data_IF_597220316333
#
_entry.id   IF_597220316333
#
_cell.length_a   1.000
_cell.length_b   1.000
_cell.length_c   1.000
_cell.angle_alpha   90.00
_cell.angle_beta   90.00
_cell.angle_gamma   90.00
#
_symmetry.space_group_name_H-M   'P 1'
#
loop_
_entity.id
_entity.type
_entity.pdbx_description
1 polymer ?
#
# COMPACT_ATOMS: atom_id res chain seq x y z
N UNK A 1 -57.79 0.50 -29.14
CA UNK A 1 -57.45 1.60 -29.38
C UNK A 1 -56.19 2.25 -29.57
N UNK A 2 -56.06 2.47 -31.18
CA UNK A 2 -54.80 3.21 -31.54
C UNK A 2 -54.64 4.80 -31.44
N UNK A 3 -53.67 5.46 -30.65
CA UNK A 3 -53.10 6.51 -30.74
C UNK A 3 -51.70 6.75 -29.96
N UNK A 4 -50.64 6.75 -30.54
CA UNK A 4 -49.00 7.23 -30.58
C UNK A 4 -49.28 8.67 -30.75
N UNK A 5 -49.37 9.46 -29.50
CA UNK A 5 -48.31 10.96 -29.46
C UNK A 5 -47.49 10.93 -28.62
N UNK A 6 -46.37 11.18 -29.77
CA UNK A 6 -45.18 11.60 -29.62
C UNK A 6 -45.20 13.11 -29.41
N UNK A 7 -45.07 13.22 -27.63
CA UNK A 7 -44.61 14.87 -27.13
C UNK A 7 -43.22 14.87 -27.16
N UNK A 8 -42.04 15.66 -27.85
CA UNK A 8 -40.89 15.83 -27.50
C UNK A 8 -41.06 16.86 -26.60
N UNK A 9 -41.03 16.52 -25.04
CA UNK A 9 -40.63 17.60 -23.99
C UNK A 9 -39.16 17.32 -23.73
N UNK A 10 -38.67 18.28 -23.91
CA UNK A 10 -37.00 18.06 -23.33
C UNK A 10 -36.91 18.16 -22.13
N UNK A 11 -35.85 16.98 -21.38
CA UNK A 11 -35.39 16.85 -20.09
C UNK A 11 -34.79 18.16 -19.54
N UNK A 12 -35.41 18.66 -18.37
CA UNK A 12 -34.76 19.77 -17.36
C UNK A 12 -33.73 19.50 -17.28
N UNK A 13 -32.99 20.32 -18.44
CA UNK A 13 -31.19 20.12 -18.32
C UNK A 13 -30.92 20.87 -17.21
N UNK A 14 -30.47 19.70 -15.73
CA UNK A 14 -30.30 19.76 -14.59
C UNK A 14 -29.45 18.80 -13.63
N UNK A 15 -29.34 17.70 -14.58
CA UNK A 15 -28.50 16.66 -14.02
C UNK A 15 -27.30 16.23 -14.47
N UNK A 16 -26.93 17.80 -14.81
CA UNK A 16 -24.99 17.46 -15.18
C UNK A 16 -24.57 18.44 -14.09
N UNK A 17 -24.46 18.72 -13.25
CA UNK A 17 -23.88 19.63 -12.93
C UNK A 17 -23.25 19.14 -11.32
N UNK A 18 -23.92 17.88 -10.76
CA UNK A 18 -23.42 16.96 -9.75
C UNK A 18 -22.48 16.04 -10.25
N UNK A 19 -22.06 15.80 -10.90
CA UNK A 19 -20.92 14.75 -11.75
C UNK A 19 -19.55 15.71 -11.92
N UNK A 20 -19.68 16.84 -11.87
CA UNK A 20 -18.24 17.72 -11.75
C UNK A 20 -17.69 18.06 -10.76
N UNK A 21 -18.21 17.66 -9.81
CA UNK A 21 -18.02 18.28 -8.01
C UNK A 21 -16.94 16.91 -7.48
N UNK A 22 -16.73 16.60 -8.08
CA UNK A 22 -15.69 15.44 -6.95
C UNK A 22 -14.61 15.86 -7.74
N UNK A 23 -13.87 16.47 -8.52
CA UNK A 23 -12.38 16.63 -9.65
C UNK A 23 -11.54 17.70 -8.62
N UNK A 24 -11.15 17.25 -7.62
CA UNK A 24 -10.34 18.17 -7.06
C UNK A 24 -9.51 19.40 -7.78
N UNK A 25 -9.26 20.26 -7.78
CA UNK A 25 -8.28 21.25 -8.48
C UNK A 25 -7.18 20.47 -8.88
N UNK A 26 -6.32 20.76 -9.77
CA UNK A 26 -5.16 19.83 -10.39
C UNK A 26 -3.74 20.00 -8.91
N UNK A 27 -3.94 21.38 -8.39
CA UNK A 27 -2.59 21.66 -7.36
C UNK A 27 -3.82 20.91 -6.21
N UNK A 28 -4.93 20.39 -5.81
CA UNK A 28 -5.31 19.74 -4.70
C UNK A 28 -4.43 17.95 -5.09
N UNK A 29 -4.94 17.73 -6.23
CA UNK A 29 -4.53 16.49 -6.56
C UNK A 29 -3.15 15.60 -6.60
N UNK A 30 -2.56 16.97 -6.91
CA UNK A 30 -0.79 17.09 -6.39
C UNK A 30 -0.28 16.75 -4.78
N UNK A 31 -1.15 17.80 -4.52
CA UNK A 31 -1.02 17.61 -2.88
C UNK A 31 -1.42 16.40 -1.97
N UNK A 32 -2.69 15.84 -2.44
CA UNK A 32 -2.99 14.66 -1.96
C UNK A 32 -2.42 13.55 -1.98
N UNK A 33 -1.58 13.24 -3.58
CA UNK A 33 -0.89 11.90 -3.87
C UNK A 33 0.36 12.18 -3.26
N UNK A 34 0.97 13.39 -3.35
CA UNK A 34 2.23 13.24 -2.40
C UNK A 34 1.81 13.17 -1.02
N UNK A 35 0.62 13.56 -0.25
CA UNK A 35 0.86 13.18 1.43
C UNK A 35 0.97 11.48 1.03
N UNK A 36 -0.40 11.20 -0.38
CA UNK A 36 -0.08 9.04 0.29
C UNK A 36 1.03 8.77 0.00
N UNK A 37 1.34 9.16 -1.37
CA UNK A 37 2.99 8.54 -0.86
C UNK A 37 4.03 8.60 -0.22
N UNK A 38 3.67 9.67 0.26
CA UNK A 38 4.86 10.40 2.02
C UNK A 38 4.35 9.05 3.30
N UNK A 39 2.74 8.90 3.18
CA UNK A 39 2.31 7.55 4.27
C UNK A 39 2.27 6.62 3.87
N UNK A 40 3.15 5.94 2.38
CA UNK A 40 3.13 4.84 2.38
C UNK A 40 4.73 4.47 2.48
N UNK A 41 5.67 5.67 2.65
CA UNK A 41 6.97 6.05 2.76
C UNK A 41 7.25 5.49 4.12
N UNK A 42 5.95 6.25 5.17
CA UNK A 42 6.42 5.93 6.62
C UNK A 42 5.83 4.69 7.33
N UNK A 43 4.86 4.23 6.48
CA UNK A 43 4.67 2.82 6.21
C UNK A 43 5.87 1.92 6.56
N UNK A 44 6.34 1.95 5.09
CA UNK A 44 7.45 1.43 4.61
C UNK A 44 8.44 1.01 6.10
N UNK A 45 9.18 2.23 6.49
CA UNK A 45 9.81 2.98 7.30
C UNK A 45 9.66 2.23 8.53
N UNK A 46 8.38 2.28 8.79
CA UNK A 46 7.89 1.02 10.79
C UNK A 46 8.15 0.11 10.22
N UNK A 47 7.87 -1.00 9.20
CA UNK A 47 7.99 -2.12 9.08
C UNK A 47 9.46 -2.59 9.42
N UNK A 48 10.26 -1.58 8.65
CA UNK A 48 11.51 -1.67 8.86
C UNK A 48 12.32 -1.52 10.50
N UNK A 49 11.76 -0.91 10.75
CA UNK A 49 12.03 -0.57 12.29
C UNK A 49 11.70 -1.64 13.57
N UNK A 50 10.27 -2.04 12.71
CA UNK A 50 9.88 -3.36 13.54
C UNK A 50 10.56 -4.51 13.31
N UNK A 51 10.93 -4.91 12.10
CA UNK A 51 11.94 -5.69 11.59
C UNK A 51 13.27 -5.77 12.51
N UNK A 52 14.16 -4.54 12.51
CA UNK A 52 15.37 -4.30 13.24
C UNK A 52 15.06 -4.51 14.73
N UNK A 53 13.65 -4.36 15.62
CA UNK A 53 13.28 -4.32 16.73
C UNK A 53 13.50 -6.51 17.02
N UNK A 54 12.41 -7.05 16.16
CA UNK A 54 12.39 -7.98 16.49
C UNK A 54 14.18 -8.99 15.68
N UNK A 55 14.55 -8.53 15.03
CA UNK A 55 16.46 -9.22 15.28
C UNK A 55 17.10 -8.95 16.39
N UNK A 56 17.05 -8.08 17.42
CA UNK A 56 17.81 -7.19 18.05
C UNK A 56 17.03 -8.25 19.98
N UNK A 57 15.49 -8.37 19.49
CA UNK A 57 15.25 -9.48 20.40
C UNK A 57 15.46 -10.51 20.43
N UNK A 58 15.63 -11.56 18.85
CA UNK A 58 15.86 -12.36 18.79
C UNK A 58 17.90 -12.81 19.07
N UNK A 59 18.22 -11.61 18.84
CA UNK A 59 19.83 -11.86 19.08
C UNK A 59 19.95 -11.87 20.59
N UNK A 60 19.10 -11.53 21.60
CA UNK A 60 19.08 -11.57 23.07
C UNK A 60 18.75 -12.95 23.39
N UNK A 61 18.02 -13.63 22.40
CA UNK A 61 17.25 -14.76 22.87
C UNK A 61 17.92 -15.80 23.03
N UNK A 62 18.88 -15.53 21.56
CA UNK A 62 19.77 -16.46 20.51
C UNK A 62 19.09 -17.31 20.08
N UNK A 63 18.73 -16.27 19.23
CA UNK A 63 17.29 -16.52 17.63
C UNK A 63 15.76 -16.23 17.51
N UNK A 64 15.26 -16.48 16.82
CA UNK A 64 13.97 -16.41 16.70
C UNK A 64 12.91 -17.77 17.29
N UNK A 65 12.42 -17.06 17.87
CA UNK A 65 10.82 -17.98 17.74
C UNK A 65 10.41 -18.20 16.60
N UNK A 66 9.29 -18.99 16.37
CA UNK A 66 8.29 -19.39 15.46
C UNK A 66 7.62 -17.98 14.99
N UNK A 67 6.84 -17.25 16.02
CA UNK A 67 6.15 -16.07 15.67
C UNK A 67 7.38 -15.07 15.10
N UNK A 68 8.09 -14.81 15.97
CA UNK A 68 8.68 -13.67 15.46
C UNK A 68 9.60 -13.84 14.56
N UNK A 69 9.87 -14.86 13.56
CA UNK A 69 10.25 -15.47 12.27
C UNK A 69 8.76 -14.99 11.06
N UNK A 70 8.21 -15.55 11.53
CA UNK A 70 6.20 -15.60 10.73
C UNK A 70 6.37 -14.27 10.29
N UNK A 71 6.78 -13.07 11.80
CA UNK A 71 6.51 -11.72 11.53
C UNK A 71 7.55 -11.31 10.16
N UNK A 72 8.97 -11.76 10.59
CA UNK A 72 10.09 -11.30 9.61
C UNK A 72 9.45 -11.50 8.29
N UNK A 73 9.06 -12.92 7.73
CA UNK A 73 8.36 -12.87 6.77
C UNK A 73 7.56 -12.19 6.03
N UNK A 74 6.91 -12.12 6.89
CA UNK A 74 5.13 -11.37 6.50
C UNK A 74 5.72 -9.73 6.20
N UNK A 75 6.89 -9.52 6.84
CA UNK A 75 7.47 -8.09 6.44
C UNK A 75 7.76 -8.13 5.25
N UNK A 76 8.58 -9.16 5.03
CA UNK A 76 8.93 -9.06 3.69
C UNK A 76 8.17 -9.25 2.21
N UNK A 77 6.95 -10.07 2.63
CA UNK A 77 6.00 -10.17 2.13
C UNK A 77 5.31 -8.79 1.75
N UNK A 78 5.33 -8.04 2.74
CA UNK A 78 4.44 -6.78 2.42
C UNK A 78 5.51 -5.83 1.69
N UNK A 79 6.47 -5.95 2.24
CA UNK A 79 7.27 -4.82 1.50
C UNK A 79 7.62 -5.37 -0.38
N UNK A 80 7.16 -6.68 -0.73
CA UNK A 80 6.97 -7.10 -1.86
C UNK A 80 5.70 -6.25 -2.75
N UNK A 81 4.91 -6.76 -1.99
CA UNK A 81 3.45 -6.33 -2.26
C UNK A 81 3.06 -5.06 -2.33
N UNK A 82 3.86 -4.43 -1.40
CA UNK A 82 2.93 -3.03 -1.12
C UNK A 82 3.75 -2.07 -1.56
N UNK A 83 4.75 -2.11 -1.53
CA UNK A 83 6.12 -0.91 -1.27
C UNK A 83 7.45 -1.11 -2.87
N UNK A 84 6.62 -2.17 -3.22
CA UNK A 84 7.62 -2.34 -4.54
C UNK A 84 9.14 -2.52 -4.64
N UNK A 85 9.26 -3.46 -3.29
CA UNK A 85 10.44 -4.04 -3.34
C UNK A 85 10.62 -5.66 -3.90
N UNK A 86 11.75 -6.10 -5.27
CA UNK A 86 12.10 -7.00 -5.48
C UNK A 86 11.99 -8.00 -4.53
N UNK A 87 11.52 -9.22 -5.21
CA UNK A 87 12.34 -10.73 -4.37
C UNK A 87 13.59 -10.52 -4.25
N UNK A 88 14.67 -10.03 -5.17
CA UNK A 88 15.99 -10.35 -4.11
C UNK A 88 16.05 -9.40 -3.28
N UNK A 89 15.51 -8.17 -3.01
CA UNK A 89 15.65 -6.53 -1.84
C UNK A 89 14.89 -7.36 -0.87
N UNK A 90 14.06 -8.34 -1.32
CA UNK A 90 13.38 -8.70 0.21
C UNK A 90 13.86 -9.98 0.77
N UNK A 91 14.37 -10.92 -0.01
CA UNK A 91 15.71 -12.26 0.82
C UNK A 91 16.65 -11.37 0.68
N UNK A 92 17.52 -10.84 0.38
CA UNK A 92 18.78 -9.96 0.76
C UNK A 92 18.62 -9.26 2.45
N UNK A 93 17.38 -8.83 2.46
CA UNK A 93 17.38 -8.40 3.85
C UNK A 93 16.65 -9.73 4.69
N UNK A 94 16.05 -10.71 4.27
CA UNK A 94 15.71 -11.71 5.18
C UNK A 94 17.67 -12.47 5.71
N UNK A 95 18.00 -12.65 4.44
CA UNK A 95 19.53 -13.12 4.87
C UNK A 95 20.06 -12.15 6.10
N UNK A 96 20.17 -10.58 5.68
CA UNK A 96 20.79 -9.31 6.86
C UNK A 96 20.35 -9.62 7.98
N UNK A 97 18.83 -9.86 8.33
CA UNK A 97 18.46 -9.92 9.77
C UNK A 97 18.47 -11.72 10.18
N UNK A 98 19.41 -12.23 9.94
CA UNK A 98 19.95 -13.65 10.47
C UNK A 98 18.94 -14.89 9.86
N UNK A 99 17.83 -14.67 8.97
CA UNK A 99 16.60 -15.67 8.93
C UNK A 99 17.41 -17.22 8.07
N UNK A 100 18.29 -16.71 7.02
CA UNK A 100 18.24 -17.13 6.02
C UNK A 100 20.40 -17.45 6.09
N UNK A 101 20.78 -18.82 6.09
CA UNK A 101 22.43 -18.97 5.77
C UNK A 101 22.74 -17.97 4.63
N UNK A 102 23.75 -17.34 5.26
CA UNK A 102 24.60 -16.45 4.43
C UNK A 102 24.98 -17.42 3.48
N UNK A 103 24.98 -17.76 2.37
CA UNK A 103 25.79 -18.94 1.20
C UNK A 103 27.25 -18.40 1.25
N UNK A 104 27.92 -19.25 2.19
CA UNK A 104 29.16 -19.21 1.86
C UNK A 104 30.29 -19.95 1.21
#
# INVERSE_FOLDING_TARGET
MLSWTRSCLTPPALQQDQANELTLPPFQQDHAFAVFEQGDWLAELDLLQLGSALQRSAIARGGYDGRSFDVMVAIADVLEADHGWSFEQSDSWLERMGLWEEEV
#
